data_IF_341558411541
#
_entry.id   IF_341558411541
#
_cell.length_a   1.000
_cell.length_b   1.000
_cell.length_c   1.000
_cell.angle_alpha   90.00
_cell.angle_beta   90.00
_cell.angle_gamma   90.00
#
_symmetry.space_group_name_H-M   'P 1'
#
loop_
_entity.id
_entity.type
_entity.pdbx_description
1 polymer ?
#
# COMPACT_ATOMS: atom_id res chain seq x y z
N UNK A 1 11.51 1.01 -5.40
CA UNK A 1 10.98 -0.18 -4.70
C UNK A 1 9.50 -1.00 -5.18
N UNK A 2 10.13 -2.10 -5.48
CA UNK A 2 8.86 -3.05 -5.87
C UNK A 2 7.96 -3.23 -4.79
N UNK A 3 6.39 -2.87 -4.59
CA UNK A 3 5.91 -2.89 -3.50
C UNK A 3 5.51 -3.92 -3.05
N UNK A 4 4.95 -5.25 -4.00
CA UNK A 4 4.98 -6.43 -4.22
C UNK A 4 6.02 -7.55 -3.63
N UNK A 5 7.09 -6.74 -4.71
CA UNK A 5 8.50 -7.86 -3.59
C UNK A 5 9.57 -6.13 -2.91
N UNK A 6 8.98 -6.01 -2.04
CA UNK A 6 10.05 -5.27 -1.29
C UNK A 6 11.41 -5.61 -1.04
N UNK A 7 11.49 -7.01 -0.98
CA UNK A 7 13.04 -7.30 -0.48
C UNK A 7 13.94 -7.25 -1.84
N UNK A 8 13.43 -7.18 -2.94
CA UNK A 8 14.34 -6.54 -4.33
C UNK A 8 15.66 -5.38 -3.91
N UNK A 9 15.07 -4.56 -3.11
CA UNK A 9 15.59 -3.36 -2.89
C UNK A 9 16.91 -3.72 -2.38
N UNK A 10 16.70 -4.80 -1.41
CA UNK A 10 17.83 -5.23 -0.70
C UNK A 10 18.96 -6.35 -1.71
N UNK A 11 17.67 -7.21 -2.14
CA UNK A 11 18.81 -8.44 -3.06
C UNK A 11 17.74 -8.92 -4.23
N UNK A 12 18.78 -9.03 -4.85
CA UNK A 12 18.42 -9.17 -6.05
C UNK A 12 18.19 -11.21 -6.99
N UNK A 13 18.91 -11.81 -5.61
CA UNK A 13 18.24 -13.21 -5.55
C UNK A 13 17.38 -13.44 -4.50
N UNK A 14 16.89 -14.79 -5.16
CA UNK A 14 15.89 -15.29 -4.65
C UNK A 14 16.08 -15.83 -2.71
N UNK A 15 17.13 -15.14 -2.25
CA UNK A 15 17.18 -15.44 -0.77
C UNK A 15 16.05 -14.09 -0.17
N UNK A 16 16.20 -13.17 -0.51
CA UNK A 16 14.96 -12.19 -0.16
C UNK A 16 13.24 -12.96 0.32
N UNK A 17 13.08 -13.39 -0.80
CA UNK A 17 11.65 -13.71 -1.13
C UNK A 17 11.28 -15.15 -0.43
N UNK A 18 12.45 -16.13 -0.45
CA UNK A 18 12.65 -17.03 0.50
C UNK A 18 12.75 -16.72 1.89
N UNK A 19 13.42 -16.23 2.46
CA UNK A 19 13.81 -15.88 3.68
C UNK A 19 11.96 -14.79 4.47
N UNK A 20 11.53 -14.48 3.46
CA UNK A 20 10.29 -13.36 3.90
C UNK A 20 9.21 -14.43 3.76
N UNK A 21 9.35 -15.40 3.22
CA UNK A 21 7.98 -16.27 3.18
C UNK A 21 8.31 -17.54 4.97
N UNK A 22 9.67 -17.33 5.10
CA UNK A 22 10.41 -18.40 5.63
C UNK A 22 9.81 -17.61 7.35
N UNK A 23 10.21 -16.62 7.25
CA UNK A 23 10.19 -15.60 8.57
C UNK A 23 8.68 -15.67 9.08
N UNK A 24 7.54 -15.69 8.32
CA UNK A 24 6.42 -15.42 8.54
C UNK A 24 5.76 -16.65 8.66
N UNK A 25 6.32 -17.87 8.48
CA UNK A 25 5.84 -18.96 8.30
C UNK A 25 5.64 -20.12 9.83
N UNK A 26 4.24 -19.86 10.61
CA UNK A 26 4.35 -20.41 11.58
C UNK A 26 4.44 -22.43 11.67
N UNK A 27 4.58 -22.54 10.48
CA UNK A 27 5.02 -24.18 10.38
C UNK A 27 6.41 -24.48 9.19
N UNK A 28 6.62 -25.43 9.33
CA UNK A 28 7.97 -25.98 8.66
C UNK A 28 6.97 -26.37 7.02
N UNK A 29 7.37 -25.60 5.61
CA UNK A 29 7.05 -25.56 4.79
C UNK A 29 7.65 -26.68 3.87
N UNK A 30 7.37 -27.37 2.98
CA UNK A 30 7.86 -28.15 1.44
C UNK A 30 8.20 -26.91 0.25
N UNK A 31 9.47 -26.96 -0.36
CA UNK A 31 9.94 -26.26 -1.61
C UNK A 31 8.55 -25.55 -2.63
N UNK A 32 7.29 -26.10 -2.79
CA UNK A 32 6.46 -26.18 -3.19
C UNK A 32 5.11 -25.24 -2.85
N UNK A 33 5.51 -25.05 -1.55
CA UNK A 33 4.44 -24.05 -0.61
C UNK A 33 5.01 -22.50 -0.79
N UNK A 34 6.47 -23.15 -0.13
CA UNK A 34 7.09 -21.57 -0.36
C UNK A 34 7.29 -20.82 -1.90
N UNK A 35 7.72 -21.66 -2.64
CA UNK A 35 7.24 -21.45 -4.36
C UNK A 35 6.19 -20.48 -4.69
N UNK A 36 5.10 -21.10 -4.08
CA UNK A 36 3.70 -20.56 -4.29
C UNK A 36 3.26 -19.09 -3.53
N UNK A 37 4.34 -19.30 -2.31
CA UNK A 37 4.21 -17.91 -1.40
C UNK A 37 5.18 -16.85 -1.93
N UNK A 38 6.09 -17.34 -2.32
CA UNK A 38 7.56 -16.64 -2.62
C UNK A 38 6.31 -15.44 -4.22
N UNK A 39 6.75 -14.10 -3.97
CA UNK A 39 6.14 -13.03 -4.96
C UNK A 39 7.53 -13.29 -6.49
N UNK A 40 8.25 -14.33 -6.07
CA UNK A 40 8.84 -14.66 -7.14
C UNK A 40 9.77 -15.75 -7.53
N UNK A 41 10.33 -15.99 -8.49
CA UNK A 41 11.58 -17.30 -8.57
C UNK A 41 9.93 -18.93 -9.06
N UNK A 42 11.00 -19.71 -9.79
CA UNK A 42 10.39 -21.17 -10.24
C UNK A 42 10.60 -21.87 -9.26
N UNK A 43 10.29 -22.79 -8.88
CA UNK A 43 10.16 -23.78 -7.98
C UNK A 43 11.53 -24.34 -7.90
N UNK A 44 12.27 -25.02 -9.34
CA UNK A 44 13.46 -24.99 -9.35
C UNK A 44 14.49 -24.11 -8.58
N UNK A 45 14.40 -23.07 -9.42
CA UNK A 45 14.78 -22.04 -8.20
C UNK A 45 15.24 -21.76 -6.81
N UNK A 46 14.09 -21.76 -6.21
CA UNK A 46 13.62 -22.02 -5.00
C UNK A 46 14.21 -22.69 -4.09
N UNK A 47 14.01 -24.43 -5.27
CA UNK A 47 14.72 -25.31 -3.98
C UNK A 47 16.37 -25.36 -4.59
N UNK A 48 16.84 -24.45 -5.18
CA UNK A 48 18.35 -24.79 -5.14
C UNK A 48 18.91 -23.40 -4.37
N UNK A 49 18.02 -22.33 -4.25
CA UNK A 49 18.60 -21.50 -2.97
C UNK A 49 17.98 -21.82 -1.75
N UNK A 50 17.29 -22.75 -1.05
CA UNK A 50 17.13 -23.49 0.09
C UNK A 50 18.10 -24.65 -0.02
N UNK A 51 18.49 -24.69 -0.61
CA UNK A 51 19.65 -25.85 -0.66
C UNK A 51 20.83 -25.06 -0.20
N UNK A 52 21.24 -24.10 -0.59
CA UNK A 52 22.18 -22.99 -0.25
C UNK A 52 21.78 -22.47 0.82
N UNK A 53 20.47 -22.12 1.42
CA UNK A 53 20.30 -21.57 2.96
C UNK A 53 20.79 -23.25 3.82
N UNK A 54 20.35 -23.88 3.54
CA UNK A 54 20.57 -25.04 4.42
C UNK A 54 21.70 -25.34 4.48
N UNK A 55 22.95 -25.44 3.59
CA UNK A 55 24.08 -25.29 3.46
C UNK A 55 25.11 -24.16 4.74
N UNK A 56 24.07 -23.42 4.60
CA UNK A 56 24.59 -21.93 5.47
C UNK A 56 24.29 -21.83 6.79
N UNK A 57 23.48 -23.00 6.94
CA UNK A 57 22.96 -22.84 8.24
C UNK A 57 21.33 -21.94 8.93
N UNK A 58 21.43 -21.03 7.88
CA UNK A 58 20.02 -20.08 8.41
C UNK A 58 18.52 -20.65 7.92
N UNK A 59 18.43 -21.99 7.11
CA UNK A 59 17.35 -22.73 6.99
C UNK A 59 17.60 -23.97 7.55
N UNK A 60 16.72 -24.60 8.33
CA UNK A 60 16.47 -26.27 8.68
C UNK A 60 16.14 -26.98 8.07
N UNK A 61 16.32 -28.43 7.55
CA UNK A 61 15.36 -28.71 6.42
C UNK A 61 15.79 -30.44 7.19
N UNK A 62 14.07 -30.63 7.45
CA UNK A 62 13.82 -32.30 7.81
C UNK A 62 12.99 -33.12 7.29
N UNK A 63 13.13 -34.44 7.10
CA UNK A 63 12.41 -35.38 6.58
C UNK A 63 11.43 -35.67 7.04
N UNK A 64 10.25 -35.44 6.66
CA UNK A 64 8.58 -35.73 7.08
C UNK A 64 8.02 -36.68 6.32
N UNK A 65 8.02 -38.20 6.81
CA UNK A 65 7.81 -39.31 5.65
C UNK A 65 8.42 -38.73 4.47
N UNK A 66 7.62 -38.62 3.34
CA UNK A 66 8.17 -38.63 1.56
C UNK A 66 9.10 -37.13 1.12
N UNK A 67 8.39 -36.17 2.39
CA UNK A 67 8.48 -34.73 1.92
C UNK A 67 9.56 -34.11 2.90
N UNK A 68 10.38 -33.12 2.30
CA UNK A 68 11.47 -32.47 2.86
C UNK A 68 10.49 -31.05 3.01
N UNK A 69 10.85 -30.84 4.42
CA UNK A 69 10.10 -29.18 4.83
C UNK A 69 11.34 -28.83 4.96
N UNK A 70 11.38 -26.85 5.33
CA UNK A 70 12.16 -26.24 5.49
C UNK A 70 11.49 -24.99 7.01
N UNK A 71 12.56 -24.68 7.65
CA UNK A 71 11.93 -23.52 8.48
C UNK A 71 13.38 -22.78 8.28
N UNK A 72 12.86 -21.77 8.97
CA UNK A 72 13.98 -20.41 9.40
C UNK A 72 14.59 -21.05 10.83
N UNK A 73 15.58 -21.19 10.81
CA UNK A 73 16.87 -21.66 11.70
C UNK A 73 17.03 -20.15 12.71
N UNK A 74 16.00 -19.84 13.24
CA UNK A 74 15.93 -18.75 14.77
C UNK A 74 16.82 -18.50 15.70
N UNK A 75 18.19 -19.52 15.72
CA UNK A 75 19.24 -19.11 16.40
C UNK A 75 20.37 -19.04 15.10
N UNK A 76 19.98 -18.92 13.80
CA UNK A 76 21.22 -18.36 13.35
C UNK A 76 20.90 -16.72 13.36
N UNK A 77 22.57 -15.83 13.12
CA UNK A 77 22.63 -14.89 13.73
C UNK A 77 21.94 -14.05 12.59
N UNK A 78 21.59 -14.76 11.53
CA UNK A 78 21.29 -13.92 10.17
C UNK A 78 19.27 -13.82 10.90
N UNK A 79 18.77 -14.61 11.41
CA UNK A 79 17.36 -14.47 11.75
C UNK A 79 16.39 -13.78 11.83
N UNK A 80 17.23 -12.31 12.26
CA UNK A 80 16.78 -10.84 12.27
C UNK A 80 16.19 -10.39 11.64
N UNK A 81 17.17 -10.61 9.70
CA UNK A 81 17.45 -9.95 9.21
C UNK A 81 16.28 -10.71 7.71
N UNK A 82 16.01 -11.43 8.02
CA UNK A 82 15.19 -12.41 7.24
C UNK A 82 13.95 -11.92 7.93
N UNK A 83 13.40 -11.57 9.13
CA UNK A 83 12.01 -11.25 9.98
C UNK A 83 12.23 -9.89 9.51
N UNK A 84 13.33 -8.88 9.53
CA UNK A 84 12.91 -8.11 8.76
C UNK A 84 12.96 -7.84 7.47
N UNK A 85 13.22 -8.65 6.35
CA UNK A 85 12.77 -9.04 4.87
C UNK A 85 11.31 -9.36 5.15
N UNK A 86 10.74 -9.80 5.67
CA UNK A 86 9.54 -10.60 5.98
C UNK A 86 8.50 -9.33 6.29
N UNK A 87 8.57 -8.01 6.83
CA UNK A 87 7.99 -6.91 7.51
C UNK A 87 8.38 -5.69 6.63
N UNK A 88 8.95 -6.03 5.12
CA UNK A 88 9.13 -4.96 5.12
C UNK A 88 8.23 -3.69 4.31
N UNK A 89 7.07 -4.71 3.90
CA UNK A 89 5.81 -4.18 3.29
C UNK A 89 4.85 -4.08 4.60
N UNK A 90 4.79 -4.37 5.55
CA UNK A 90 4.01 -4.41 6.58
C UNK A 90 4.69 -2.71 7.61
N UNK A 91 5.80 -2.64 7.25
CA UNK A 91 6.81 -1.17 7.66
C UNK A 91 6.44 -0.03 6.93
N UNK A 92 6.11 -0.22 5.82
CA UNK A 92 5.80 1.07 5.08
C UNK A 92 4.06 1.02 4.60
N UNK A 93 3.43 0.21 5.23
CA UNK A 93 1.87 0.23 5.13
C UNK A 93 1.94 1.28 6.83
N UNK A 94 2.58 0.41 7.30
CA UNK A 94 2.66 0.87 8.86
C UNK A 94 2.80 2.70 9.11
N UNK A 95 4.04 2.82 8.09
CA UNK A 95 4.49 4.44 8.17
C UNK A 95 3.49 5.24 7.50
N UNK A 96 3.14 4.95 6.30
CA UNK A 96 1.94 5.79 5.98
C UNK A 96 0.73 6.22 6.29
N UNK A 97 0.22 4.93 7.07
CA UNK A 97 -1.10 5.22 7.82
C UNK A 97 -0.65 6.08 9.01
N UNK A 98 0.33 6.12 9.61
CA UNK A 98 1.21 6.80 11.17
C UNK A 98 1.33 8.22 9.93
N UNK A 99 1.60 8.53 9.30
CA UNK A 99 1.44 9.67 8.58
C UNK A 99 0.44 10.43 8.20
N UNK A 100 -0.30 9.58 7.11
CA UNK A 100 -1.65 10.00 6.97
C UNK A 100 -2.93 10.46 8.24
N UNK A 101 -2.49 9.89 9.46
CA UNK A 101 -3.58 9.80 10.67
C UNK A 101 -2.95 11.07 11.28
N UNK A 102 -1.70 11.60 11.01
CA UNK A 102 -0.76 12.75 12.00
C UNK A 102 -1.12 14.14 11.08
N UNK A 103 -1.90 13.76 9.58
CA UNK A 103 -2.40 14.99 8.75
C UNK A 103 -3.16 15.84 9.60
N UNK A 104 -3.24 17.49 9.22
CA UNK A 104 -4.58 18.11 10.41
C UNK A 104 -5.43 17.74 9.40
N UNK A 105 -5.76 17.86 8.03
CA UNK A 105 -6.59 17.23 7.19
C UNK A 105 -6.52 16.16 6.81
N UNK A 106 -6.94 14.89 7.71
CA UNK A 106 -6.69 13.39 7.52
C UNK A 106 -7.82 12.99 6.43
N UNK A 107 -7.21 12.05 5.27
CA UNK A 107 -7.84 11.42 4.44
C UNK A 107 -8.99 10.75 5.08
N UNK A 108 -10.29 10.47 4.73
CA UNK A 108 -11.36 9.69 4.67
C UNK A 108 -10.88 8.26 4.56
N UNK A 109 -10.36 8.11 3.20
CA UNK A 109 -9.71 6.80 2.63
C UNK A 109 -8.67 7.36 2.37
N UNK A 110 -7.65 5.81 2.36
CA UNK A 110 -6.48 5.68 1.71
C UNK A 110 -6.22 4.43 1.21
N UNK A 111 -5.97 4.20 -0.04
CA UNK A 111 -5.52 2.54 -0.20
C UNK A 111 -3.87 2.83 -1.10
N UNK A 112 -3.10 2.00 -1.00
CA UNK A 112 -2.18 1.68 -1.93
C UNK A 112 -2.17 0.71 -3.21
N UNK A 113 -1.85 0.74 -4.66
CA UNK A 113 -1.58 -0.36 -5.63
C UNK A 113 -0.53 -0.16 -6.02
N UNK A 114 -0.63 -1.26 -6.57
CA UNK A 114 0.86 -1.65 -7.81
C UNK A 114 0.01 -0.50 -9.17
N UNK A 115 0.91 0.08 -10.18
CA UNK A 115 0.47 0.36 -11.87
C UNK A 115 0.37 -1.05 -11.92
N UNK A 116 -1.04 -1.48 -12.77
CA UNK A 116 -1.35 -2.87 -13.38
C UNK A 116 -0.60 -2.93 -14.60
N UNK A 117 -0.01 -1.78 -15.43
CA UNK A 117 0.78 -1.85 -16.55
C UNK A 117 2.60 -2.18 -15.72
N UNK A 118 2.88 -1.78 -14.61
CA UNK A 118 4.04 -2.44 -14.50
C UNK A 118 4.12 -4.19 -14.68
N UNK A 119 4.52 -4.50 -15.66
CA UNK A 119 4.89 -6.40 -15.40
C UNK A 119 5.96 -6.57 -14.67
N UNK A 120 5.92 -7.91 -14.35
CA UNK A 120 6.75 -8.69 -13.41
C UNK A 120 8.33 -8.06 -13.91
N UNK A 121 8.79 -6.93 -13.23
CA UNK A 121 10.11 -6.30 -13.42
C UNK A 121 10.78 -5.33 -13.67
N UNK A 122 10.03 -3.92 -13.62
CA UNK A 122 10.65 -2.46 -13.42
C UNK A 122 10.43 -1.85 -11.91
N UNK A 123 12.19 -1.85 -11.67
CA UNK A 123 12.72 -1.47 -10.45
C UNK A 123 12.03 0.31 -10.10
N UNK A 124 11.52 0.54 -11.19
CA UNK A 124 11.67 2.01 -11.10
C UNK A 124 10.25 2.31 -11.26
N UNK A 125 8.97 1.28 -10.89
CA UNK A 125 7.68 2.02 -11.04
C UNK A 125 7.38 3.15 -9.83
N UNK A 126 6.24 3.57 -10.30
CA UNK A 126 6.08 4.94 -9.80
C UNK A 126 5.14 4.08 -8.76
N UNK A 127 5.47 4.50 -7.22
CA UNK A 127 4.00 3.98 -6.56
C UNK A 127 2.95 4.81 -6.32
N UNK A 128 1.45 3.90 -6.77
CA UNK A 128 0.17 4.97 -6.67
C UNK A 128 -0.27 5.08 -5.45
N UNK A 129 -0.77 5.70 -5.06
CA UNK A 129 -2.03 5.98 -4.08
C UNK A 129 -2.92 6.86 -3.84
N UNK A 130 -4.16 6.14 -3.39
CA UNK A 130 -5.42 6.75 -3.77
C UNK A 130 -5.89 7.54 -2.15
N UNK A 131 -6.07 8.81 -2.57
CA UNK A 131 -5.90 9.63 -1.27
C UNK A 131 -7.76 10.07 -1.26
N UNK A 132 -8.49 9.88 -0.44
CA UNK A 132 -9.76 11.02 -0.70
C UNK A 132 -9.92 11.44 0.85
N UNK A 133 -10.22 12.89 0.45
CA UNK A 133 -10.06 13.97 1.10
C UNK A 133 -11.58 14.41 1.54
N UNK A 134 -11.95 14.93 2.79
CA UNK A 134 -13.13 15.66 3.27
C UNK A 134 -13.74 16.61 2.18
N UNK A 135 -14.91 16.58 2.16
CA UNK A 135 -15.41 17.66 1.49
C UNK A 135 -15.15 18.79 1.84
N UNK A 136 -14.63 19.61 0.58
CA UNK A 136 -13.89 21.39 1.64
C UNK A 136 -14.95 22.04 0.92
N UNK A 137 -15.05 23.19 1.58
CA UNK A 137 -15.49 24.53 1.49
C UNK A 137 -15.82 24.67 -0.11
N UNK A 138 -16.82 24.94 -0.75
CA UNK A 138 -16.83 25.50 -1.82
C UNK A 138 -16.91 24.56 -3.16
N UNK A 139 -16.61 23.16 -2.77
CA UNK A 139 -16.56 22.52 -3.66
C UNK A 139 -18.19 21.67 -4.28
N UNK A 140 -18.03 21.82 -5.78
CA UNK A 140 -19.41 21.54 -6.25
C UNK A 140 -20.09 19.90 -5.90
N UNK A 141 -21.08 20.10 -5.33
CA UNK A 141 -21.88 18.68 -5.02
C UNK A 141 -22.10 17.90 -6.20
N UNK A 142 -21.49 16.51 -6.23
CA UNK A 142 -22.76 16.00 -7.48
C UNK A 142 -23.79 16.00 -7.70
N UNK A 143 -24.01 16.34 -8.82
CA UNK A 143 -25.11 16.99 -9.54
C UNK A 143 -26.13 15.50 -9.73
N UNK A 144 -26.54 15.13 -8.56
CA UNK A 144 -27.55 14.19 -8.77
C UNK A 144 -28.77 14.64 -9.96
N UNK A 145 -29.05 13.69 -10.74
CA UNK A 145 -29.80 14.38 -11.68
C UNK A 145 -31.46 14.49 -11.27
N UNK A 146 -31.30 16.03 -11.18
CA UNK A 146 -32.99 16.40 -11.30
C UNK A 146 -32.96 18.00 -12.20
N UNK A 147 -33.73 17.14 -13.45
CA UNK A 147 -33.73 18.44 -14.13
C UNK A 147 -34.29 19.79 -13.65
N UNK A 148 -33.75 20.89 -14.46
CA UNK A 148 -33.62 22.27 -14.66
C UNK A 148 -35.35 22.96 -14.16
N UNK A 149 -35.08 23.93 -13.23
CA UNK A 149 -35.58 24.92 -13.38
C UNK A 149 -34.36 26.21 -12.72
N UNK A 150 -34.22 27.03 -13.33
CA UNK A 150 -33.65 28.13 -13.64
C UNK A 150 -33.27 28.95 -12.37
N UNK A 151 -32.66 29.47 -11.63
CA UNK A 151 -32.59 30.54 -10.40
C UNK A 151 -31.53 31.10 -10.41
N UNK A 152 -31.99 32.20 -11.01
CA UNK A 152 -31.35 33.39 -10.94
C UNK A 152 -30.32 33.60 -9.97
N UNK A 153 -28.71 34.39 -9.96
CA UNK A 153 -27.89 34.20 -8.97
C UNK A 153 -28.43 35.63 -8.48
N UNK A 154 -28.78 34.91 -6.74
CA UNK A 154 -28.61 36.47 -5.71
C UNK A 154 -27.18 36.84 -5.51
N UNK A 155 -26.87 37.83 -6.03
CA UNK A 155 -25.35 38.72 -5.53
C UNK A 155 -25.50 38.76 -4.26
N UNK A 156 -25.14 38.09 -2.72
CA UNK A 156 -25.07 38.87 -1.22
C UNK A 156 -24.18 39.25 -1.19
N UNK A 157 -23.35 40.49 -1.40
CA UNK A 157 -22.21 40.83 -0.85
C UNK A 157 -22.23 40.97 0.31
N UNK A 158 -20.77 40.01 1.05
CA UNK A 158 -20.95 39.67 2.28
C UNK A 158 -19.33 39.77 2.72
N UNK A 159 -18.79 40.90 2.84
CA UNK A 159 -17.13 40.96 3.37
C UNK A 159 -16.98 39.88 4.28
N UNK A 160 -16.43 38.78 4.24
CA UNK A 160 -15.68 37.54 4.71
C UNK A 160 -14.34 38.59 4.97
N UNK A 161 -14.11 38.11 6.25
CA UNK A 161 -12.56 38.09 6.39
C UNK A 161 -11.62 37.00 6.08
N UNK A 162 -10.63 37.62 5.23
CA UNK A 162 -9.63 37.31 4.62
C UNK A 162 -9.24 36.09 5.19
N UNK A 163 -8.76 34.81 5.23
CA UNK A 163 -8.64 33.81 6.21
C UNK A 163 -7.19 33.56 5.45
N UNK A 164 -6.38 33.56 6.39
CA UNK A 164 -4.86 33.63 6.21
C UNK A 164 -4.58 31.92 4.78
N UNK A 165 -3.95 32.54 4.23
CA UNK A 165 -3.77 31.53 3.42
C UNK A 165 -3.04 30.29 4.02
N UNK A 166 -3.08 29.91 4.97
CA UNK A 166 -2.33 29.33 5.66
C UNK A 166 -3.11 28.25 6.32
N UNK A 167 -4.51 28.94 6.67
CA UNK A 167 -5.91 28.03 7.08
C UNK A 167 -6.83 27.69 6.18
N UNK A 168 -6.53 27.64 4.87
CA UNK A 168 -7.55 26.91 3.90
C UNK A 168 -7.18 25.43 3.92
N UNK A 169 -8.26 24.57 4.41
CA UNK A 169 -8.04 23.40 4.12
C UNK A 169 -7.70 22.55 2.95
N UNK A 170 -8.04 23.45 1.63
CA UNK A 170 -7.40 22.33 0.93
C UNK A 170 -5.67 22.80 -0.07
N UNK A 171 -5.37 24.09 0.32
CA UNK A 171 -3.77 24.52 0.52
C UNK A 171 -2.90 23.59 1.65
N UNK A 172 -3.89 23.64 2.90
CA UNK A 172 -3.33 22.59 3.50
C UNK A 172 -3.46 21.19 3.14
N UNK A 173 -4.09 20.37 2.71
CA UNK A 173 -4.21 19.50 1.75
C UNK A 173 -2.90 19.14 0.68
N UNK A 174 -2.97 19.86 -0.08
CA UNK A 174 -1.97 19.76 -1.47
C UNK A 174 -0.64 19.82 -0.53
N UNK A 175 0.02 20.95 0.48
CA UNK A 175 0.85 20.80 1.00
C UNK A 175 1.46 19.41 1.78
N UNK A 176 0.49 19.04 2.62
CA UNK A 176 0.57 17.54 2.58
C UNK A 176 0.67 16.68 1.82
N UNK A 177 0.18 16.53 0.73
CA UNK A 177 0.23 15.38 -0.41
C UNK A 177 1.41 15.54 -1.04
N UNK A 178 2.24 17.14 -1.07
CA UNK A 178 3.31 16.92 -1.83
C UNK A 178 4.79 17.07 -0.31
N UNK A 179 4.22 16.88 0.38
CA UNK A 179 5.49 16.67 1.61
C UNK A 179 5.31 14.75 1.48
N UNK A 180 4.23 14.11 1.91
CA UNK A 180 3.76 12.76 1.35
C UNK A 180 4.95 12.40 0.32
N UNK A 181 4.95 12.79 -0.77
CA UNK A 181 5.33 12.56 -2.31
C UNK A 181 6.94 12.87 -1.88
N UNK A 182 7.75 13.79 -0.78
CA UNK A 182 9.26 13.63 -0.36
C UNK A 182 9.61 12.40 0.55
N UNK A 183 8.43 11.86 1.62
CA UNK A 183 8.81 10.74 2.36
C UNK A 183 9.14 9.44 1.79
N UNK A 184 7.87 9.54 0.90
CA UNK A 184 7.41 7.91 0.01
C UNK A 184 9.10 8.11 -1.02
N UNK A 185 9.27 9.06 -1.33
CA UNK A 185 10.63 8.80 -1.81
C UNK A 185 11.79 8.10 -1.37
N UNK A 186 11.68 9.05 -0.33
CA UNK A 186 13.03 8.89 0.46
C UNK A 186 13.05 7.36 1.67
N UNK A 187 11.23 6.76 1.70
CA UNK A 187 11.62 5.33 1.82
C UNK A 187 11.49 4.31 1.34
N UNK A 188 11.38 4.47 -0.47
CA UNK A 188 11.07 3.63 -1.43
C UNK A 188 12.16 3.98 -2.46
N UNK A 189 12.38 5.01 -2.61
CA UNK A 189 13.44 5.33 -3.95
C UNK A 189 12.30 5.40 -5.59
N UNK A 190 10.76 5.36 -4.85
CA UNK A 190 10.21 5.57 -5.77
C UNK A 190 9.67 7.14 -6.23
N UNK A 191 8.91 7.81 -7.00
CA UNK A 191 8.10 8.73 -7.01
C UNK A 191 6.48 8.23 -6.86
N UNK A 192 5.54 8.71 -6.06
CA UNK A 192 4.68 8.98 -5.77
C UNK A 192 3.67 9.35 -6.72
N UNK A 193 2.40 8.60 -6.99
CA UNK A 193 1.68 9.00 -7.67
C UNK A 193 0.30 9.06 -7.12
N UNK A 194 -0.70 10.53 -6.64
CA UNK A 194 -1.69 10.76 -6.01
C UNK A 194 -2.84 10.47 -6.91
N UNK A 195 -3.81 9.69 -6.66
CA UNK A 195 -5.14 9.52 -7.59
C UNK A 195 -5.95 10.48 -6.31
N UNK A 196 -6.32 11.52 -6.18
CA UNK A 196 -7.14 12.58 -5.29
C UNK A 196 -8.62 12.84 -5.78
N UNK A 197 -9.35 12.17 -4.99
CA UNK A 197 -10.57 12.48 -4.92
C UNK A 197 -11.03 12.86 -3.88
N UNK A 198 -12.44 14.06 -4.23
CA UNK A 198 -13.07 14.25 -2.98
C UNK A 198 -14.38 12.53 -2.34
N UNK A 199 -14.26 12.90 -1.01
CA UNK A 199 -15.09 11.81 -0.51
C UNK A 199 -17.14 11.74 -1.37
N UNK A 200 -17.35 12.83 -2.09
CA UNK A 200 -18.73 13.08 -3.00
C UNK A 200 -17.81 12.64 -4.38
N UNK A 201 -17.03 12.27 -5.07
CA UNK A 201 -16.29 11.88 -6.25
C UNK A 201 -16.38 10.73 -5.53
N UNK A 202 -15.64 10.06 -4.78
CA UNK A 202 -15.52 8.42 -4.17
C UNK A 202 -17.24 7.79 -4.03
N UNK A 203 -17.53 8.37 -3.56
CA UNK A 203 -19.16 7.79 -3.38
C UNK A 203 -19.77 7.15 -4.68
N UNK A 204 -19.69 8.50 -5.53
CA UNK A 204 -19.88 8.33 -7.32
C UNK A 204 -19.23 7.17 -7.64
N UNK A 205 -17.99 6.76 -7.87
CA UNK A 205 -17.12 5.83 -7.97
C UNK A 205 -17.35 4.82 -7.86
N UNK A 206 -17.80 4.71 -6.38
CA UNK A 206 -18.03 3.54 -5.83
C UNK A 206 -19.49 2.87 -6.13
N UNK A 207 -20.45 3.41 -6.46
CA UNK A 207 -21.87 3.18 -6.78
C UNK A 207 -22.03 2.81 -8.48
N UNK A 208 -20.77 3.80 -9.25
CA UNK A 208 -20.62 3.40 -11.15
C UNK A 208 -20.10 1.94 -11.03
N UNK A 209 -18.98 1.45 -10.23
CA UNK A 209 -18.67 0.62 -10.77
C UNK A 209 -17.35 0.54 -11.91
N UNK A 210 -16.44 2.31 -11.43
CA UNK A 210 -15.50 2.24 -12.14
C UNK A 210 -14.28 1.47 -12.08
N UNK A 211 -13.79 1.36 -13.34
CA UNK A 211 -11.88 0.76 -13.30
C UNK A 211 -11.31 1.11 -12.29
N UNK A 212 -11.37 1.92 -11.67
CA UNK A 212 -10.62 2.38 -10.57
C UNK A 212 -11.06 1.71 -9.20
N UNK A 213 -12.44 1.36 -8.96
CA UNK A 213 -13.32 0.65 -7.83
C UNK A 213 -12.82 -0.94 -8.16
N UNK A 214 -12.49 -1.50 -9.15
CA UNK A 214 -12.16 -2.57 -9.59
C UNK A 214 -10.96 -2.95 -9.55
N UNK A 215 -9.77 -2.10 -10.15
CA UNK A 215 -8.37 -2.42 -9.71
C UNK A 215 -7.88 -2.21 -8.03
N UNK A 216 -8.60 -1.32 -6.96
CA UNK A 216 -8.71 -1.57 -5.53
C UNK A 216 -9.03 -2.42 -5.15
N UNK A 217 -10.19 -3.19 -5.45
CA UNK A 217 -10.62 -4.34 -5.29
C UNK A 217 -9.96 -5.87 -4.69
N UNK A 218 -9.00 -5.49 -6.09
CA UNK A 218 -8.41 -7.14 -6.30
C UNK A 218 -6.86 -6.90 -6.06
N UNK A 219 -6.37 -5.36 -6.20
CA UNK A 219 -4.58 -5.31 -6.10
C UNK A 219 -4.34 -4.36 -4.81
N UNK A 220 -5.42 -3.38 -4.33
CA UNK A 220 -4.85 -2.23 -3.37
C UNK A 220 -4.92 -3.25 -2.33
N UNK A 221 -3.60 -2.01 -0.95
CA UNK A 221 -3.56 -2.39 0.15
C UNK A 221 -4.04 -1.52 0.62
N UNK A 222 -5.14 -1.64 1.34
CA UNK A 222 -5.61 -0.86 2.62
C UNK A 222 -4.92 -0.15 3.47
N UNK A 223 -4.69 1.43 3.50
CA UNK A 223 -3.84 2.02 4.36
C UNK A 223 -4.61 2.60 5.48
N UNK A 224 -5.66 3.19 5.30
CA UNK A 224 -6.83 3.84 5.94
C UNK A 224 -8.21 3.83 5.45
N UNK A 225 -9.25 3.56 6.50
CA UNK A 225 -10.62 3.20 5.71
C UNK A 225 -11.35 3.85 7.18
N UNK A 226 -11.57 5.19 7.40
CA UNK A 226 -12.26 5.77 8.45
C UNK A 226 -13.92 5.34 8.13
N UNK A 227 -14.02 4.96 7.16
CA UNK A 227 -15.47 3.89 7.02
C UNK A 227 -16.19 3.43 7.01
N UNK A 228 -14.96 2.38 7.69
CA UNK A 228 -15.06 0.71 8.09
C UNK A 228 -15.13 0.61 9.78
N UNK A 229 -14.40 2.14 10.26
CA UNK A 229 -14.44 1.69 11.48
C UNK A 229 -15.47 2.44 12.26
N UNK A 230 -16.42 3.25 11.13
CA UNK A 230 -18.25 3.36 11.89
C UNK A 230 -18.93 1.94 11.68
N UNK A 231 -18.44 1.26 11.01
CA UNK A 231 -19.39 -0.01 10.68
C UNK A 231 -19.54 -0.98 11.89
N UNK A 232 -18.84 -1.09 12.94
CA UNK A 232 -18.65 -1.93 14.09
C UNK A 232 -19.70 -1.76 14.85
N UNK A 233 -20.94 -2.40 15.24
CA UNK A 233 -21.49 -2.04 15.98
C UNK A 233 -20.88 -2.86 17.51
N UNK A 234 -21.42 -1.89 18.53
CA UNK A 234 -21.59 -2.38 20.08
C UNK A 234 -21.63 -3.47 20.30
#
# INVERSE_FOLDING_TARGET
MDIHDPTRSVTSSLDGPVLAVLSRADRPLIAGDIAKRAVRGSEIGIRRCLARLVDQGIVLATEVGRYRVHELNRMHLAAPIADLLGRLREELTRRLRHTLESWEVPPVYASAFGSPTAGIGEPDGDFELLLVHPVFPGEPEPRRGVETESVVPRETDGDRPSRSATEDPQVMWKTQVDALAGLVRAWTGNTLRVQDLSAFDWDEALAGHTPLTEVIKWDAVDILDVFSLQSTPA
#
